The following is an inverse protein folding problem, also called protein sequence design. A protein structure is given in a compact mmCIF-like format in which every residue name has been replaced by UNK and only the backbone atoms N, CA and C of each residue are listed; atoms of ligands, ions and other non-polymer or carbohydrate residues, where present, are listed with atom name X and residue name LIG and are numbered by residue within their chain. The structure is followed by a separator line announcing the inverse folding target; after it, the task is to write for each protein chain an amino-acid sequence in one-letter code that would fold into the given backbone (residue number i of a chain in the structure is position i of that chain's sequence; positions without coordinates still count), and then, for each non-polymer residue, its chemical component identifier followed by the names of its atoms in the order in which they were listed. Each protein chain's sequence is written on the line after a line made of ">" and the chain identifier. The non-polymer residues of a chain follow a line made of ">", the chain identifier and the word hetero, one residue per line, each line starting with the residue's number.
data_IF_419539797374
#
_entry.id   IF_419539797374
#
_cell.length_a   1.000
_cell.length_b   1.000
_cell.length_c   1.000
_cell.angle_alpha   90.00
_cell.angle_beta   90.00
_cell.angle_gamma   90.00
#
_symmetry.space_group_name_H-M   'P 1'
#
loop_
_entity.id
_entity.type
_entity.pdbx_description
1 polymer ?
#
# COMPACT_ATOMS: atom_id res chain seq x y z
N UNK A 1 26.98 -30.20 10.17
CA UNK A 1 25.80 -29.67 10.52
C UNK A 1 25.49 -29.17 9.11
N UNK A 2 25.04 -29.60 8.04
CA UNK A 2 24.48 -28.87 7.00
C UNK A 2 23.64 -27.62 7.29
N UNK A 3 24.01 -26.59 6.75
CA UNK A 3 23.38 -25.37 7.27
C UNK A 3 22.10 -25.28 6.36
N UNK A 4 21.11 -25.19 6.67
CA UNK A 4 19.50 -24.65 6.14
C UNK A 4 20.02 -23.93 5.32
N UNK A 5 19.79 -24.02 4.68
CA UNK A 5 19.67 -22.66 3.37
C UNK A 5 17.94 -22.15 4.03
N UNK A 6 18.11 -21.29 4.89
CA UNK A 6 16.69 -20.69 4.88
C UNK A 6 16.03 -20.08 3.80
N UNK A 7 15.42 -20.22 3.10
CA UNK A 7 14.88 -19.99 2.06
C UNK A 7 14.35 -18.36 2.31
N UNK A 8 14.16 -17.50 2.32
CA UNK A 8 13.71 -15.69 2.66
C UNK A 8 12.34 -15.85 2.52
N UNK A 9 11.55 -15.21 3.10
CA UNK A 9 10.31 -14.64 3.09
C UNK A 9 9.73 -14.55 1.66
N UNK A 10 10.62 -14.05 0.93
CA UNK A 10 10.35 -13.62 -0.34
C UNK A 10 10.90 -14.12 -1.80
N UNK A 11 12.00 -14.98 -1.35
CA UNK A 11 12.01 -15.96 -2.61
C UNK A 11 10.63 -17.07 -2.39
N UNK A 12 10.36 -17.18 -1.15
CA UNK A 12 9.43 -18.14 -0.84
C UNK A 12 7.61 -17.88 -1.52
N UNK A 13 7.32 -16.32 -1.35
CA UNK A 13 6.61 -15.76 -2.03
C UNK A 13 6.53 -15.70 -3.30
N UNK A 14 7.61 -15.27 -4.09
CA UNK A 14 7.99 -15.21 -5.39
C UNK A 14 7.93 -16.94 -6.27
N UNK A 15 8.49 -17.62 -5.62
CA UNK A 15 8.07 -18.75 -5.62
C UNK A 15 6.40 -19.64 -6.27
N UNK A 16 5.81 -19.63 -5.32
CA UNK A 16 4.31 -19.64 -5.36
C UNK A 16 3.90 -18.49 -6.10
N UNK A 17 4.31 -17.76 -6.60
CA UNK A 17 3.69 -16.29 -7.56
C UNK A 17 2.71 -15.45 -6.46
N UNK A 18 2.81 -15.55 -5.11
CA UNK A 18 2.71 -14.54 -3.94
C UNK A 18 3.11 -13.25 -4.02
N UNK A 19 4.34 -12.74 -5.20
CA UNK A 19 4.84 -11.79 -4.65
C UNK A 19 3.86 -10.78 -5.48
N UNK A 20 2.85 -10.70 -6.15
CA UNK A 20 1.97 -9.71 -6.27
C UNK A 20 0.64 -9.88 -6.19
N UNK A 21 0.30 -8.80 -4.88
CA UNK A 21 -0.95 -9.11 -4.64
C UNK A 21 -1.94 -8.27 -4.93
N UNK A 22 -1.79 -7.84 -6.28
CA UNK A 22 -2.36 -7.36 -6.92
C UNK A 22 -3.35 -7.81 -8.13
N UNK A 23 -4.59 -8.47 -7.91
CA UNK A 23 -4.56 -8.43 -9.40
C UNK A 23 -5.74 -7.41 -10.18
N UNK A 24 -4.74 -7.49 -11.63
CA UNK A 24 -4.50 -6.78 -12.32
C UNK A 24 -5.55 -6.23 -12.56
N UNK A 25 -7.02 -6.69 -12.72
CA UNK A 25 -8.11 -6.05 -12.61
C UNK A 25 -8.30 -4.40 -11.82
N UNK A 26 -7.42 -4.19 -10.48
CA UNK A 26 -8.00 -3.50 -9.82
C UNK A 26 -6.89 -2.19 -10.36
N UNK A 27 -5.63 -2.88 -11.50
CA UNK A 27 -4.98 -1.51 -11.27
C UNK A 27 -4.67 -1.28 -13.31
N UNK A 28 -5.47 -2.15 -14.29
CA UNK A 28 -5.70 -1.60 -15.64
C UNK A 28 -7.15 -0.33 -15.00
N UNK A 29 -6.75 0.18 -16.70
CA UNK A 29 -7.22 1.51 -17.14
C UNK A 29 -7.75 2.64 -15.81
N UNK A 30 -6.27 3.24 -15.86
CA UNK A 30 -6.04 5.15 -15.37
C UNK A 30 -6.69 5.79 -16.25
N UNK A 31 -7.56 5.52 -16.57
CA UNK A 31 -7.64 6.85 -18.17
C UNK A 31 -8.49 7.81 -17.55
N UNK A 32 -7.54 8.75 -17.93
CA UNK A 32 -8.16 10.09 -17.76
C UNK A 32 -7.57 10.89 -16.21
N UNK A 33 -7.02 12.25 -16.45
CA UNK A 33 -7.05 12.71 -14.97
C UNK A 33 -7.92 12.76 -14.54
N UNK A 34 -8.04 11.97 -13.33
CA UNK A 34 -9.04 11.86 -12.55
C UNK A 34 -9.19 13.40 -11.39
N UNK A 35 -10.23 13.74 -10.63
CA UNK A 35 -10.00 14.85 -9.87
C UNK A 35 -9.56 14.54 -8.75
N UNK A 36 -9.23 12.96 -8.54
CA UNK A 36 -8.49 12.42 -7.20
C UNK A 36 -6.27 12.85 -7.26
N UNK A 37 -6.45 13.40 -8.49
CA UNK A 37 -5.22 13.74 -8.26
C UNK A 37 -5.03 15.03 -7.42
N UNK A 38 -5.78 16.16 -7.64
CA UNK A 38 -5.91 17.27 -7.00
C UNK A 38 -5.51 16.71 -5.38
N UNK A 39 -6.20 15.37 -4.75
CA UNK A 39 -5.36 15.91 -3.47
C UNK A 39 -3.82 15.05 -3.13
N UNK A 40 -2.69 15.16 -5.06
CA UNK A 40 -1.70 15.03 -4.20
C UNK A 40 -1.06 16.57 -4.91
N UNK A 41 -1.89 17.24 -5.39
CA UNK A 41 -1.24 18.52 -6.10
C UNK A 41 -0.41 19.09 -4.96
N UNK A 42 1.46 19.76 -5.37
CA UNK A 42 1.81 20.07 -4.60
C UNK A 42 2.57 19.40 -3.63
N UNK A 43 2.51 18.39 -3.66
CA UNK A 43 3.29 17.15 -2.41
C UNK A 43 4.63 17.39 -2.57
N UNK A 44 5.29 17.39 -3.85
CA UNK A 44 6.10 17.95 -4.46
C UNK A 44 7.35 18.68 -4.13
N UNK A 45 6.35 19.60 -3.28
CA UNK A 45 7.03 20.96 -3.30
C UNK A 45 7.14 20.87 -1.41
N UNK A 46 6.04 19.65 -0.61
CA UNK A 46 5.87 19.95 0.55
C UNK A 46 6.82 18.81 1.03
N UNK A 47 7.75 17.87 0.55
CA UNK A 47 8.47 17.16 0.43
C UNK A 47 10.12 16.70 0.65
N UNK A 48 11.30 16.77 1.33
CA UNK A 48 12.17 17.06 1.31
C UNK A 48 12.94 16.01 0.25
N UNK A 49 12.51 14.85 0.28
CA UNK A 49 13.02 13.22 0.26
C UNK A 49 12.29 12.77 -0.87
N UNK A 50 13.13 12.28 -2.07
CA UNK A 50 12.56 11.88 -3.07
C UNK A 50 10.95 12.46 -3.73
N UNK A 51 11.04 13.55 -4.36
CA UNK A 51 9.61 14.22 -4.42
C UNK A 51 9.16 13.72 -5.45
N UNK A 52 10.08 13.40 -6.49
CA UNK A 52 9.17 13.07 -7.84
C UNK A 52 8.86 11.39 -7.43
N UNK A 53 9.48 10.86 -6.81
CA UNK A 53 9.02 9.04 -6.40
C UNK A 53 7.81 9.38 -5.41
N UNK A 54 7.81 10.53 -4.95
CA UNK A 54 6.70 10.81 -4.00
C UNK A 54 5.78 11.06 -4.30
N UNK A 55 5.67 11.69 -5.22
CA UNK A 55 4.47 12.50 -5.82
C UNK A 55 3.82 11.58 -7.07
N UNK A 56 4.42 10.52 -7.44
CA UNK A 56 4.36 9.81 -8.32
C UNK A 56 3.52 8.30 -7.22
N UNK A 57 3.87 8.03 -6.76
CA UNK A 57 3.19 7.42 -5.16
C UNK A 57 2.05 7.78 -4.70
N UNK A 58 1.69 8.99 -4.27
CA UNK A 58 0.69 9.43 -3.90
C UNK A 58 -0.41 9.75 -5.37
N UNK A 59 -0.15 10.00 -6.63
CA UNK A 59 -1.07 10.02 -7.65
C UNK A 59 -1.55 8.82 -7.77
N UNK A 60 -0.98 7.75 -7.72
CA UNK A 60 -1.45 6.25 -8.03
C UNK A 60 -2.15 5.91 -6.70
N UNK A 61 -1.56 6.15 -5.60
CA UNK A 61 -2.70 5.55 -4.04
C UNK A 61 -4.29 6.34 -4.38
N UNK A 62 -4.01 7.99 -4.84
CA UNK A 62 -5.66 8.59 -4.65
C UNK A 62 -6.17 8.20 -6.02
N UNK A 63 -6.07 7.76 -7.16
CA UNK A 63 -6.59 6.94 -8.31
C UNK A 63 -7.01 5.67 -7.58
N UNK A 64 -6.25 4.88 -6.94
CA UNK A 64 -7.00 3.71 -6.37
C UNK A 64 -7.89 3.48 -5.37
N UNK A 65 -7.75 4.60 -4.62
CA UNK A 65 -8.76 4.72 -3.75
C UNK A 65 -10.23 5.49 -4.09
N UNK A 66 -9.57 6.29 -5.05
CA UNK A 66 -11.10 6.75 -5.67
C UNK A 66 -11.82 5.92 -6.48
N UNK A 67 -11.22 4.82 -6.79
CA UNK A 67 -12.10 3.65 -7.92
C UNK A 67 -13.06 2.61 -6.78
N UNK A 68 -12.73 2.80 -5.91
CA UNK A 68 -13.32 2.45 -4.95
C UNK A 68 -14.95 2.91 -4.72
N UNK A 69 -16.01 2.38 -4.38
CA UNK A 69 -17.39 2.32 -4.32
C UNK A 69 -17.94 2.10 -3.08
N UNK A 70 -18.57 3.58 -2.49
CA UNK A 70 -18.92 3.40 -1.17
C UNK A 70 -20.21 2.24 -1.11
N UNK A 71 -20.80 2.14 -2.09
CA UNK A 71 -22.24 1.42 -2.26
C UNK A 71 -21.86 -0.06 -1.78
N UNK A 72 -20.52 -1.04 -1.55
CA UNK A 72 -20.40 -1.81 -1.38
C UNK A 72 -19.59 -2.07 -0.61
N UNK A 73 -20.34 -2.04 0.97
CA UNK A 73 -19.68 -1.94 2.48
C UNK A 73 -18.21 -3.16 2.21
N UNK A 74 -18.56 -3.93 1.54
CA UNK A 74 -17.20 -5.78 2.01
C UNK A 74 -16.72 -5.46 1.07
N UNK A 75 -16.66 -4.86 -0.08
CA UNK A 75 -15.62 -5.06 -1.14
C UNK A 75 -15.08 -4.11 -0.85
N UNK A 76 -15.42 -3.06 -0.25
CA UNK A 76 -14.76 -1.57 0.09
C UNK A 76 -13.77 -1.89 1.26
N UNK A 77 -14.00 -2.55 2.35
CA UNK A 77 -13.49 -3.15 3.56
C UNK A 77 -12.49 -3.67 3.00
N UNK A 78 -12.54 -5.05 2.37
CA UNK A 78 -11.46 -5.68 1.70
C UNK A 78 -10.26 -4.86 0.78
N UNK A 79 -10.98 -4.17 -0.21
CA UNK A 79 -10.07 -3.16 -0.96
C UNK A 79 -9.37 -2.60 0.00
N UNK A 80 -10.33 -1.74 0.97
CA UNK A 80 -9.23 -0.73 1.69
C UNK A 80 -8.19 -1.38 2.74
N UNK A 81 -8.43 -3.00 3.04
CA UNK A 81 -7.10 -3.79 3.66
C UNK A 81 -6.44 -3.77 2.89
N UNK A 82 -6.52 -4.18 1.83
CA UNK A 82 -5.37 -4.36 0.50
C UNK A 82 -4.90 -3.22 0.50
N UNK A 83 -5.19 -1.73 0.01
CA UNK A 83 -4.64 -0.99 -0.15
C UNK A 83 -3.28 -0.52 1.09
N UNK A 84 -3.90 -0.73 2.33
CA UNK A 84 -2.80 -0.25 3.14
C UNK A 84 -1.87 -1.01 3.10
N UNK A 85 -1.53 -2.45 3.11
CA UNK A 85 -0.33 -3.79 2.63
C UNK A 85 0.46 -3.23 1.39
N UNK A 86 -0.65 -2.76 0.16
CA UNK A 86 0.23 -2.28 -1.05
C UNK A 86 0.96 -0.65 -0.67
N UNK A 87 0.35 -0.21 0.18
CA UNK A 87 1.26 1.66 0.24
C UNK A 87 2.21 1.04 1.05
N UNK A 88 2.32 0.30 1.90
CA UNK A 88 3.44 -0.09 2.93
C UNK A 88 5.01 -0.75 2.25
N UNK A 89 4.46 -1.51 1.14
CA UNK A 89 5.09 -2.24 -0.14
C UNK A 89 5.58 -0.98 -0.71
N UNK A 90 5.05 0.13 -1.48
CA UNK A 90 5.57 1.07 -2.27
C UNK A 90 6.61 1.83 -1.34
N UNK A 91 6.05 2.28 -0.10
CA UNK A 91 6.88 3.34 0.61
C UNK A 91 8.35 2.27 0.74
N UNK A 92 8.30 1.30 1.18
CA UNK A 92 9.55 0.60 1.47
C UNK A 92 10.33 0.58 0.22
N UNK A 93 10.17 0.71 -0.68
CA UNK A 93 10.61 0.28 -2.24
C UNK A 93 11.23 2.11 -2.40
N UNK A 94 10.93 2.93 -1.43
CA UNK A 94 11.12 4.58 -2.05
C UNK A 94 12.19 4.79 -0.49
N UNK A 95 11.62 4.16 0.22
CA UNK A 95 12.46 4.35 1.66
C UNK A 95 12.94 3.04 2.60
N UNK A 96 14.25 2.83 2.08
CA UNK A 96 14.82 1.76 2.37
C UNK A 96 15.41 0.94 3.43
N UNK A 97 15.24 2.04 4.81
CA UNK A 97 15.74 1.80 5.86
C UNK A 97 14.57 1.44 6.72
N UNK A 98 14.35 -0.67 6.48
CA UNK A 98 13.75 -1.44 6.68
C UNK A 98 13.73 -1.15 8.68
N UNK A 99 14.47 -0.73 9.43
CA UNK A 99 14.52 -0.55 10.62
C UNK A 99 13.45 0.40 11.32
N UNK A 100 13.86 1.88 10.22
CA UNK A 100 13.35 2.51 10.82
C UNK A 100 11.34 2.33 11.09
N UNK A 101 10.98 3.38 11.91
CA UNK A 101 9.37 3.30 12.02
C UNK A 101 8.59 4.36 11.08
N UNK A 102 7.32 3.33 10.12
CA UNK A 102 6.70 4.06 8.92
C UNK A 102 6.16 6.26 9.35
N UNK A 103 6.40 6.01 11.02
CA UNK A 103 5.98 7.60 11.38
C UNK A 103 7.21 8.34 11.18
N UNK A 104 8.37 7.78 10.89
CA UNK A 104 10.08 8.62 10.84
C UNK A 104 10.22 8.68 9.27
N UNK A 105 9.12 8.26 8.40
CA UNK A 105 9.99 8.36 6.78
C UNK A 105 9.01 9.87 6.67
N UNK A 106 10.02 10.36 5.71
CA UNK A 106 10.02 11.93 5.49
C UNK A 106 8.72 12.66 4.73
N UNK A 107 7.91 11.46 4.15
CA UNK A 107 6.78 11.67 3.36
C UNK A 107 5.54 10.85 3.94
N UNK A 108 5.31 9.86 5.36
CA UNK A 108 4.37 9.62 4.90
C UNK A 108 2.71 10.32 5.57
N UNK A 109 3.28 11.06 6.25
CA UNK A 109 2.34 12.14 6.90
C UNK A 109 1.89 12.68 5.69
N UNK A 110 2.67 13.21 4.66
CA UNK A 110 2.13 13.99 3.14
C UNK A 110 1.29 12.22 2.38
N UNK A 111 1.67 11.59 2.36
CA UNK A 111 0.96 10.39 1.70
C UNK A 111 -0.46 10.11 2.98
N UNK A 112 -0.35 10.24 3.90
CA UNK A 112 -1.12 10.13 4.75
C UNK A 112 -2.52 11.11 5.00
N UNK A 113 -1.97 12.56 4.40
CA UNK A 113 -3.09 13.49 4.35
C UNK A 113 -3.79 13.51 2.98
N UNK A 114 -3.42 13.03 1.86
CA UNK A 114 -3.66 12.76 0.75
C UNK A 114 -5.07 11.64 0.64
N UNK A 115 -4.77 10.56 1.36
CA UNK A 115 -5.50 9.25 2.09
C UNK A 115 -6.90 9.46 2.71
N UNK A 116 -6.31 10.21 3.79
CA UNK A 116 -7.83 11.09 4.97
C UNK A 116 -8.32 11.60 4.19
N UNK A 117 -7.79 12.57 2.72
CA UNK A 117 -8.75 13.29 2.10
C UNK A 117 -9.36 12.83 0.88
N UNK A 118 -9.05 11.79 0.09
CA UNK A 118 -9.94 11.40 -0.43
C UNK A 118 -10.98 10.31 0.60
N UNK A 119 -10.45 9.24 1.56
CA UNK A 119 -11.37 8.99 2.16
C UNK A 119 -12.82 9.73 2.79
N UNK A 120 -12.09 10.92 2.77
CA UNK A 120 -13.22 11.87 3.77
C UNK A 120 -14.18 12.21 1.86
N UNK A 121 -13.72 12.56 1.36
CA UNK A 121 -14.66 13.18 0.44
C UNK A 121 -15.01 12.04 -0.82
N UNK A 122 -14.53 11.06 -0.50
CA UNK A 122 -15.13 10.15 -1.45
C UNK A 122 -15.41 8.98 -1.52
N UNK A 123 -15.38 8.09 0.49
CA UNK A 123 -15.47 7.03 0.46
C UNK A 123 -15.76 7.02 1.94
N UNK A 124 -16.60 8.12 2.32
CA UNK A 124 -17.60 8.26 3.52
C UNK A 124 -16.59 8.17 5.03
N UNK A 125 -15.60 8.01 5.08
CA UNK A 125 -14.64 7.81 5.97
C UNK A 125 -14.63 6.07 6.28
N UNK A 126 -14.84 4.99 5.53
CA UNK A 126 -15.01 3.75 5.64
C UNK A 126 -13.63 3.41 5.87
N UNK A 127 -13.03 4.25 4.85
CA UNK A 127 -11.26 3.66 4.37
C UNK A 127 -10.32 4.16 5.34
N UNK A 128 -10.24 3.54 6.43
CA UNK A 128 -9.51 4.58 7.50
C UNK A 128 -8.30 3.83 7.76
N UNK A 129 -7.43 4.15 7.92
CA UNK A 129 -5.73 3.82 8.02
C UNK A 129 -5.48 3.77 9.35
N UNK A 130 -4.93 2.25 9.56
CA UNK A 130 -4.44 1.89 11.42
C UNK A 130 -3.73 2.95 12.01
N UNK A 131 -3.62 3.19 13.48
CA UNK A 131 -2.61 3.54 13.97
C UNK A 131 -1.17 3.11 13.73
N UNK A 132 -0.51 3.13 13.02
CA UNK A 132 0.61 2.23 12.96
C UNK A 132 2.02 3.30 12.85
N UNK A 133 1.76 4.28 13.15
CA UNK A 133 3.30 5.24 13.45
C UNK A 133 4.29 4.43 14.03
N UNK A 134 4.10 4.05 14.95
CA UNK A 134 5.51 3.19 15.60
C UNK A 134 5.60 2.21 15.13
N UNK A 135 5.20 0.99 14.27
CA UNK A 135 5.48 -0.12 13.62
C UNK A 135 6.51 0.49 12.83
N UNK A 136 7.95 -0.57 12.46
CA UNK A 136 8.49 -0.51 11.42
C UNK A 136 8.64 -1.01 10.11
N UNK A 137 9.17 -0.28 9.26
CA UNK A 137 8.80 -0.92 8.21
C UNK A 137 8.95 -2.18 7.55
N UNK A 138 10.20 -2.97 8.43
CA UNK A 138 10.29 -4.50 8.02
C UNK A 138 9.41 -5.10 8.93
N UNK A 139 8.61 -5.17 9.94
CA UNK A 139 7.53 -5.40 10.19
C UNK A 139 6.16 -5.49 9.34
N UNK A 140 6.08 -4.33 9.03
CA UNK A 140 5.19 -3.99 7.90
C UNK A 140 5.26 -4.89 6.68
N UNK A 141 6.33 -5.42 6.35
CA UNK A 141 6.33 -6.08 5.46
C UNK A 141 6.04 -7.37 5.54
N UNK A 142 6.45 -8.11 6.93
CA UNK A 142 6.65 -9.05 7.27
C UNK A 142 4.50 -9.51 7.33
N UNK A 143 4.02 -8.38 7.63
CA UNK A 143 2.39 -8.29 7.70
C UNK A 143 2.09 -8.53 6.18
N UNK A 144 2.69 -7.93 5.28
CA UNK A 144 1.86 -7.62 4.21
C UNK A 144 2.15 -9.44 3.76
N UNK A 145 3.72 -10.05 3.74
CA UNK A 145 3.38 -11.65 3.25
C UNK A 145 2.60 -12.45 4.17
N UNK A 146 2.25 -12.46 5.54
CA UNK A 146 1.36 -12.93 6.64
C UNK A 146 -0.19 -12.51 5.45
N UNK A 147 -0.45 -11.35 5.41
CA UNK A 147 -1.54 -11.39 4.33
C UNK A 147 -1.89 -12.16 3.13
N UNK A 148 -1.07 -11.79 2.37
CA UNK A 148 -0.82 -12.52 1.06
C UNK A 148 -1.22 -13.98 1.01
N UNK A 149 -0.27 -14.34 1.97
CA UNK A 149 -0.40 -15.85 2.21
C UNK A 149 -1.47 -16.08 2.86
N UNK A 150 -1.92 -15.72 3.95
CA UNK A 150 -3.49 -16.27 4.20
C UNK A 150 -4.54 -16.01 3.37
N UNK A 151 -4.60 -15.01 2.43
CA UNK A 151 -5.80 -14.49 1.20
C UNK A 151 -5.55 -15.40 0.15
N UNK A 152 -4.27 -16.43 -0.17
CA UNK A 152 -3.92 -17.40 -0.87
C UNK A 152 -4.23 -18.70 -0.44
N UNK A 153 -4.27 -19.10 1.23
CA UNK A 153 -4.42 -20.69 0.98
C UNK A 153 -5.03 -21.66 1.35
N UNK A 154 -6.32 -20.84 0.59
CA UNK A 154 -7.16 -21.41 -0.42
C UNK A 154 -6.50 -22.30 -1.90
N UNK A 155 -6.10 -21.26 -2.23
CA UNK A 155 -5.41 -21.89 -3.39
C UNK A 155 -4.52 -22.77 -3.23
N UNK A 156 -3.94 -22.42 -1.98
CA UNK A 156 -2.54 -23.52 -1.85
C UNK A 156 -2.90 -25.15 -1.24
N UNK A 157 -4.40 -25.38 -1.04
CA UNK A 157 -4.61 -26.43 -0.15
C UNK A 157 -5.52 -27.63 -1.37
N UNK A 158 -5.53 -26.87 -2.68
CA UNK A 158 -6.13 -27.39 -3.93
C UNK A 158 -5.19 -28.17 -4.74
#
# INVERSE_FOLDING_TARGET
>A
MTKSSEISLEEAAEAVKLNKIHDEKYFSDLDKMSMCELFCMGIEYKVNFKPTEVKQLCVKLARHLCKLNPANPSELSNYCNYMHYWLFEQIGKIYTIQSARIGDVPFFDKLMEAWNDVNRTKLSNKCKLENIKGVNLNELKNRTYSYIYFKNLGNIKN
#
